data_IF_690522287305
#
_entry.id   IF_690522287305
#
_cell.length_a   1.000
_cell.length_b   1.000
_cell.length_c   1.000
_cell.angle_alpha   90.00
_cell.angle_beta   90.00
_cell.angle_gamma   90.00
#
_symmetry.space_group_name_H-M   'P 1'
#
loop_
_entity.id
_entity.type
_entity.pdbx_description
1 polymer ?
#
# COMPACT_ATOMS: atom_id res chain seq x y z
N UNK A 1 -29.44 -11.80 -25.23
CA UNK A 1 -29.64 -11.96 -24.21
C UNK A 1 -28.35 -11.30 -23.27
N UNK A 2 -28.43 -10.33 -22.55
CA UNK A 2 -27.88 -9.75 -21.90
C UNK A 2 -26.85 -9.86 -20.93
N UNK A 3 -25.70 -9.78 -20.58
CA UNK A 3 -24.16 -10.01 -20.07
C UNK A 3 -24.39 -9.35 -18.86
N UNK A 4 -25.19 -9.25 -17.63
CA UNK A 4 -25.37 -8.67 -16.58
C UNK A 4 -23.85 -8.95 -15.73
N UNK A 5 -23.10 -7.50 -16.03
CA UNK A 5 -21.77 -7.10 -15.33
C UNK A 5 -22.18 -7.14 -13.70
N UNK A 6 -22.10 -7.97 -13.08
CA UNK A 6 -22.42 -8.03 -11.54
C UNK A 6 -20.59 -6.69 -10.90
N UNK A 7 -20.92 -5.97 -11.54
CA UNK A 7 -19.51 -4.84 -10.14
C UNK A 7 -21.04 -4.34 -9.61
N UNK A 8 -20.72 -5.40 -8.15
CA UNK A 8 -21.90 -4.13 -7.04
C UNK A 8 -20.55 -3.45 -6.08
N UNK A 9 -21.10 -2.33 -6.53
CA UNK A 9 -20.14 -1.29 -5.66
C UNK A 9 -20.03 -1.04 -4.31
N UNK A 10 -21.52 -1.88 -3.41
CA UNK A 10 -21.22 -1.96 -2.27
C UNK A 10 -20.40 -3.39 -1.30
N UNK A 11 -19.61 -3.95 -2.68
CA UNK A 11 -18.42 -4.78 -2.19
C UNK A 11 -17.26 -4.87 -2.28
N UNK A 12 -17.01 -3.36 -2.51
CA UNK A 12 -15.82 -2.50 -2.27
C UNK A 12 -15.43 -2.16 -0.92
N UNK A 13 -16.60 -1.82 -0.50
CA UNK A 13 -16.38 -0.85 1.24
C UNK A 13 -15.94 -1.61 2.26
N UNK A 14 -17.02 -2.80 1.83
CA UNK A 14 -16.79 -4.28 2.90
C UNK A 14 -15.38 -5.12 3.16
N UNK A 15 -15.05 -4.85 1.72
CA UNK A 15 -13.23 -5.75 1.75
C UNK A 15 -12.18 -4.74 2.07
N UNK A 16 -12.80 -3.35 1.97
CA UNK A 16 -11.95 -2.28 2.35
C UNK A 16 -11.57 -2.37 3.79
N UNK A 17 -13.31 -2.17 4.52
CA UNK A 17 -12.89 -2.30 5.88
C UNK A 17 -12.12 -3.78 6.90
N UNK A 18 -12.45 -4.76 6.16
CA UNK A 18 -11.72 -6.39 6.28
C UNK A 18 -10.14 -6.20 6.20
N UNK A 19 -10.16 -5.59 5.08
CA UNK A 19 -8.28 -5.43 4.69
C UNK A 19 -7.74 -4.34 6.39
N UNK A 20 -8.43 -3.48 6.61
CA UNK A 20 -7.86 -2.70 7.59
C UNK A 20 -7.60 -2.81 8.85
N UNK A 21 -8.43 -4.07 9.28
CA UNK A 21 -8.32 -4.58 10.70
C UNK A 21 -7.30 -6.13 10.89
N UNK A 22 -7.02 -6.30 9.03
CA UNK A 22 -5.88 -7.34 9.20
C UNK A 22 -4.48 -6.13 8.76
N UNK A 23 -4.28 -5.04 9.12
CA UNK A 23 -3.05 -4.61 8.94
C UNK A 23 -2.23 -4.67 9.92
N UNK A 24 -1.14 -4.60 10.48
CA UNK A 24 0.10 -4.24 11.22
C UNK A 24 -0.39 -2.59 11.92
N UNK A 25 -0.48 -2.88 12.84
CA UNK A 25 -0.53 -1.12 13.36
C UNK A 25 1.28 -0.97 13.90
N UNK A 26 2.40 -1.38 14.20
CA UNK A 26 3.45 -1.55 14.50
C UNK A 26 4.30 -1.78 13.44
N UNK A 27 6.06 -1.77 13.62
CA UNK A 27 6.95 -2.17 13.14
C UNK A 27 7.19 -4.03 13.94
N UNK A 28 6.57 -3.89 15.11
CA UNK A 28 6.76 -5.45 15.40
C UNK A 28 5.85 -6.28 14.68
N UNK A 29 4.29 -6.08 14.36
CA UNK A 29 3.55 -6.63 14.17
C UNK A 29 3.92 -6.94 12.33
N UNK A 30 4.48 -5.97 11.74
CA UNK A 30 5.04 -6.22 10.75
C UNK A 30 5.84 -6.74 10.23
N UNK A 31 5.13 -8.27 9.53
CA UNK A 31 6.09 -9.40 8.91
C UNK A 31 6.93 -9.25 7.84
N UNK A 32 7.93 -9.70 7.59
CA UNK A 32 8.99 -9.54 6.44
C UNK A 32 9.54 -8.31 6.78
N UNK A 33 10.42 -8.09 5.26
CA UNK A 33 10.71 -7.03 5.03
C UNK A 33 11.85 -6.58 5.80
N UNK A 34 12.84 -7.32 6.70
CA UNK A 34 13.58 -6.80 7.80
C UNK A 34 14.08 -5.81 7.76
N UNK A 35 15.07 -5.78 6.52
CA UNK A 35 15.96 -4.73 6.01
C UNK A 35 15.59 -3.36 6.43
N UNK A 36 14.13 -3.23 5.81
CA UNK A 36 13.53 -1.96 5.44
C UNK A 36 12.65 -1.79 6.97
N UNK A 37 12.20 -2.53 8.07
CA UNK A 37 11.70 -2.10 9.49
C UNK A 37 12.96 -1.97 10.11
N UNK A 38 13.83 -2.46 9.95
CA UNK A 38 15.27 -2.06 11.11
C UNK A 38 15.34 -0.38 10.44
N UNK A 39 15.67 -0.40 9.15
CA UNK A 39 16.07 0.85 8.56
C UNK A 39 15.29 2.22 9.15
N UNK A 40 13.97 1.70 9.09
CA UNK A 40 13.20 2.50 9.15
C UNK A 40 12.58 2.61 11.08
N UNK A 41 13.04 1.62 11.69
CA UNK A 41 12.92 1.91 13.69
C UNK A 41 13.80 2.98 13.57
N UNK A 42 15.52 2.83 13.12
CA UNK A 42 16.41 3.93 13.74
C UNK A 42 16.20 5.01 13.46
N UNK A 43 15.54 5.49 11.96
CA UNK A 43 15.17 6.89 11.35
C UNK A 43 13.75 7.11 12.26
N UNK A 44 12.73 6.91 12.59
CA UNK A 44 11.55 7.01 13.46
C UNK A 44 12.25 7.24 15.17
N UNK A 45 12.68 6.72 15.18
CA UNK A 45 13.23 6.93 16.67
C UNK A 45 14.46 7.97 17.08
N UNK A 46 14.89 8.09 15.94
CA UNK A 46 16.25 9.46 15.42
C UNK A 46 15.38 10.42 15.56
N UNK A 47 14.00 10.15 14.71
CA UNK A 47 13.02 11.54 14.85
C UNK A 47 12.35 11.74 15.92
N UNK A 48 11.57 11.35 16.70
CA UNK A 48 11.35 11.26 17.88
C UNK A 48 12.12 11.66 19.01
N UNK A 49 13.18 11.47 19.42
CA UNK A 49 14.06 12.03 20.26
C UNK A 49 14.97 13.50 19.69
N UNK A 50 14.66 13.74 18.43
CA UNK A 50 15.07 15.14 18.09
C UNK A 50 13.56 16.22 18.34
N UNK A 51 12.32 15.28 18.63
CA UNK A 51 11.14 16.17 18.08
C UNK A 51 10.95 16.55 16.96
N UNK A 52 11.56 16.38 15.61
CA UNK A 52 11.75 16.84 14.07
C UNK A 52 10.79 15.70 13.48
N UNK A 53 9.61 16.04 12.22
CA UNK A 53 9.17 15.50 11.55
C UNK A 53 10.90 14.74 10.62
N UNK A 54 9.98 13.45 10.41
CA UNK A 54 10.58 12.16 9.70
C UNK A 54 11.08 13.11 8.30
N UNK A 55 12.53 12.39 7.59
CA UNK A 55 12.92 12.30 6.71
C UNK A 55 11.74 12.11 5.40
N UNK A 56 11.45 12.82 4.62
CA UNK A 56 9.92 12.15 3.41
C UNK A 56 10.84 11.43 3.23
N UNK A 57 9.81 9.70 2.92
CA UNK A 57 9.77 8.62 2.38
C UNK A 57 9.17 8.20 1.19
N UNK A 58 10.09 7.48 0.20
CA UNK A 58 9.65 7.07 -1.12
C UNK A 58 9.73 5.29 -0.81
N UNK A 59 8.39 4.61 -0.96
CA UNK A 59 7.69 3.31 -0.70
C UNK A 59 7.90 2.93 -2.23
N UNK A 60 8.73 2.19 -2.50
CA UNK A 60 8.42 1.52 -4.18
C UNK A 60 8.69 0.26 -4.26
N UNK A 61 7.85 -0.75 -5.14
CA UNK A 61 7.68 -1.84 -5.36
C UNK A 61 6.55 -2.93 -6.02
N UNK A 62 6.47 -4.17 -6.45
CA UNK A 62 5.22 -4.50 -6.79
C UNK A 62 4.16 -4.16 -6.37
N UNK A 63 2.41 -4.30 -6.80
CA UNK A 63 1.31 -3.91 -6.09
C UNK A 63 0.92 -5.49 -5.35
N UNK A 64 0.75 -4.87 -4.21
CA UNK A 64 -0.28 -5.47 -3.10
C UNK A 64 1.25 -6.23 -1.78
N UNK A 65 2.30 -5.39 -1.86
CA UNK A 65 3.81 -5.65 -1.17
C UNK A 65 3.61 -5.01 0.14
N UNK A 66 2.32 -3.87 0.41
CA UNK A 66 2.21 -3.74 1.75
C UNK A 66 2.40 -1.60 1.81
N UNK A 67 2.74 -1.30 0.93
CA UNK A 67 3.07 0.23 1.05
C UNK A 67 2.41 1.51 2.14
N UNK A 68 1.30 0.84 1.43
CA UNK A 68 0.12 1.55 1.91
C UNK A 68 0.19 1.45 3.46
N UNK A 69 0.10 -0.12 3.92
CA UNK A 69 0.29 -0.72 5.36
C UNK A 69 1.56 -0.18 6.36
N UNK A 70 2.96 -0.03 5.10
CA UNK A 70 4.12 0.44 5.76
C UNK A 70 4.08 1.92 6.19
N UNK A 71 3.30 2.63 5.29
CA UNK A 71 2.75 4.43 5.45
C UNK A 71 2.26 4.10 7.06
N UNK A 72 1.19 3.54 6.86
CA UNK A 72 0.00 3.84 8.05
C UNK A 72 1.03 3.35 9.27
N UNK A 73 1.86 2.31 9.03
CA UNK A 73 2.61 1.57 10.54
C UNK A 73 3.91 2.75 11.08
N UNK A 74 4.29 3.74 9.21
CA UNK A 74 5.08 4.71 10.13
C UNK A 74 4.25 5.83 11.17
N UNK A 75 3.40 6.27 10.61
CA UNK A 75 2.49 7.16 10.64
C UNK A 75 2.58 6.87 12.51
N UNK A 76 1.79 6.04 12.74
CA UNK A 76 1.46 5.28 14.29
C UNK A 76 2.74 5.36 14.80
N UNK A 77 4.08 4.69 14.08
CA UNK A 77 4.83 4.99 15.53
C UNK A 77 5.53 5.85 15.75
N UNK A 78 5.48 7.29 14.31
CA UNK A 78 5.28 8.14 14.97
C UNK A 78 4.49 9.12 16.38
N UNK A 79 3.18 8.54 16.24
CA UNK A 79 2.30 8.74 17.22
C UNK A 79 1.52 10.31 16.40
N UNK A 80 1.60 10.27 15.38
CA UNK A 80 1.07 11.44 14.57
C UNK A 80 -0.14 11.22 13.63
N UNK A 81 -0.66 11.72 12.99
CA UNK A 81 -2.26 11.43 12.06
C UNK A 81 -1.61 11.65 10.78
N UNK A 82 -2.01 10.42 10.06
CA UNK A 82 -2.06 10.25 8.67
C UNK A 82 -3.07 10.80 7.77
N UNK A 83 -2.44 11.57 6.84
CA UNK A 83 -3.51 11.84 5.58
C UNK A 83 -3.20 11.22 4.38
N UNK A 84 -4.17 10.36 3.75
CA UNK A 84 -3.63 9.52 2.48
C UNK A 84 -4.04 9.76 1.41
N UNK A 85 -3.99 10.36 0.11
CA UNK A 85 -4.61 10.65 -0.99
C UNK A 85 -3.84 9.78 -2.21
N UNK A 86 -3.92 10.02 -3.10
CA UNK A 86 -3.45 9.12 -4.28
C UNK A 86 -3.17 10.24 -5.64
N UNK A 87 -2.22 10.09 -6.45
CA UNK A 87 -1.17 10.81 -7.52
C UNK A 87 -2.73 11.21 -8.56
N UNK A 88 -3.35 10.66 -8.90
CA UNK A 88 -4.47 10.92 -9.69
C UNK A 88 -5.51 11.88 -9.37
N UNK A 89 -5.57 11.40 -8.18
CA UNK A 89 -7.12 12.50 -7.07
C UNK A 89 -6.62 13.87 -7.63
N UNK A 90 -5.00 14.27 -7.32
CA UNK A 90 -4.50 15.50 -7.15
C UNK A 90 -4.57 15.88 -8.47
N UNK A 91 -5.62 16.86 -9.12
CA UNK A 91 -5.95 17.01 -10.08
C UNK A 91 -5.46 18.49 -10.36
N UNK A 92 -5.35 19.44 -9.68
CA UNK A 92 -5.01 20.69 -9.40
C UNK A 92 -4.26 21.21 -8.27
N UNK A 93 -2.82 22.05 -8.64
CA UNK A 93 -2.30 22.90 -7.39
C UNK A 93 -2.74 23.38 -6.38
N UNK A 94 -4.30 23.84 -6.72
CA UNK A 94 -4.73 24.21 -5.39
C UNK A 94 -5.79 23.02 -4.31
N UNK A 95 -5.91 21.68 -4.95
CA UNK A 95 -6.02 20.64 -4.00
C UNK A 95 -4.96 20.39 -3.22
N UNK A 96 -3.82 20.11 -3.58
CA UNK A 96 -2.31 19.88 -3.07
C UNK A 96 -1.98 20.85 -2.09
N UNK A 97 -1.85 22.65 -2.37
CA UNK A 97 -2.22 23.37 -1.77
C UNK A 97 -3.24 23.04 -0.31
N UNK A 98 -4.36 23.33 -0.56
CA UNK A 98 -5.11 23.05 0.35
C UNK A 98 -4.69 21.34 1.52
N UNK A 99 -4.02 20.59 1.25
CA UNK A 99 -3.72 19.62 1.52
C UNK A 99 -3.06 20.10 2.54
N UNK A 100 -1.87 20.71 1.61
CA UNK A 100 -0.45 20.85 2.41
C UNK A 100 -0.95 21.98 3.60
N UNK A 101 -1.67 23.10 3.83
CA UNK A 101 -1.71 23.76 4.47
C UNK A 101 -2.79 24.08 5.92
N UNK A 102 -3.61 22.48 5.38
CA UNK A 102 -4.02 22.15 6.64
C UNK A 102 -3.75 21.17 7.32
N UNK A 103 -2.38 20.68 6.83
CA UNK A 103 -1.54 19.75 7.77
C UNK A 103 -1.04 20.15 9.31
N UNK A 104 -1.11 19.25 10.14
CA UNK A 104 -0.49 19.53 12.12
C UNK A 104 0.51 19.44 11.64
N UNK A 105 1.68 19.94 12.45
CA UNK A 105 3.00 19.71 12.67
C UNK A 105 3.45 18.49 13.08
N UNK A 106 4.62 17.93 12.21
CA UNK A 106 4.39 16.65 12.10
C UNK A 106 3.75 15.58 11.71
N UNK A 107 2.75 15.96 11.04
CA UNK A 107 1.88 14.89 10.34
C UNK A 107 2.45 13.85 9.39
N UNK A 108 1.80 13.05 9.13
CA UNK A 108 2.01 12.12 7.66
C UNK A 108 1.19 12.81 6.39
N UNK A 109 1.81 13.05 5.05
CA UNK A 109 0.49 13.17 4.08
C UNK A 109 1.32 12.02 3.30
N UNK A 110 0.56 10.79 2.99
CA UNK A 110 0.48 10.18 2.03
C UNK A 110 0.42 9.72 0.76
N UNK A 111 0.85 9.82 -0.41
CA UNK A 111 0.74 9.95 -1.89
C UNK A 111 1.11 8.55 -2.40
N UNK A 112 -0.14 8.02 -2.47
CA UNK A 112 -0.39 6.57 -3.36
C UNK A 112 0.27 6.69 -4.88
N UNK A 113 0.78 6.08 -5.42
CA UNK A 113 0.91 5.89 -7.19
C UNK A 113 1.59 7.69 -7.74
N UNK A 114 2.22 8.23 -6.43
CA UNK A 114 3.28 9.48 -7.16
C UNK A 114 4.00 9.76 -8.26
N UNK A 115 3.96 8.53 -8.96
CA UNK A 115 4.36 8.80 -10.02
C UNK A 115 3.24 9.09 -11.20
N UNK A 116 2.27 9.23 -10.42
CA UNK A 116 0.95 9.77 -11.22
C UNK A 116 0.78 11.20 -11.40
N UNK A 117 1.07 11.97 -10.74
CA UNK A 117 1.09 13.40 -10.46
C UNK A 117 1.29 14.07 -11.81
N UNK A 118 0.94 15.17 -11.72
CA UNK A 118 1.05 16.24 -13.34
C UNK A 118 2.61 16.29 -12.99
N UNK A 119 3.16 17.37 -13.69
CA UNK A 119 4.75 17.92 -13.36
C UNK A 119 4.20 19.37 -12.56
N UNK A 120 2.90 19.88 -13.28
CA UNK A 120 2.63 21.33 -12.55
C UNK A 120 2.44 21.09 -10.82
N UNK A 121 1.96 19.77 -10.35
CA UNK A 121 1.60 19.17 -8.88
C UNK A 121 2.91 19.25 -8.55
N UNK A 122 3.89 18.31 -9.69
CA UNK A 122 5.22 18.11 -8.61
C UNK A 122 6.06 19.64 -8.26
N UNK A 123 6.00 20.40 -9.17
CA UNK A 123 6.42 21.47 -9.19
C UNK A 123 6.24 22.72 -7.80
N UNK A 124 5.04 22.49 -7.51
CA UNK A 124 4.35 23.17 -5.96
C UNK A 124 4.57 21.82 -4.52
N UNK A 125 5.20 20.50 -4.88
CA UNK A 125 5.36 20.15 -3.82
C UNK A 125 6.69 20.12 -3.65
N UNK A 126 7.73 20.74 -4.56
CA UNK A 126 8.88 20.80 -4.52
C UNK A 126 9.74 21.69 -3.42
N UNK A 127 9.00 23.15 -3.49
CA UNK A 127 9.52 24.03 -2.06
C UNK A 127 8.91 23.48 -0.43
N UNK A 128 7.24 22.81 -0.83
CA UNK A 128 6.81 21.98 0.29
C UNK A 128 7.92 21.46 0.91
N UNK A 129 8.44 20.32 0.26
CA UNK A 129 9.18 19.27 0.84
C UNK A 129 10.63 19.65 0.82
N UNK A 130 11.02 20.55 0.67
CA UNK A 130 13.12 21.40 1.13
C UNK A 130 12.42 22.58 2.06
N UNK A 131 11.81 23.56 1.66
CA UNK A 131 11.40 24.58 2.38
C UNK A 131 10.32 24.97 3.59
N UNK A 132 9.39 23.47 3.37
CA UNK A 132 8.11 24.02 3.90
C UNK A 132 7.27 25.29 3.62
N UNK A 133 7.24 25.53 2.45
CA UNK A 133 6.59 26.76 1.70
C UNK A 133 6.29 26.46 0.67
N UNK A 134 4.59 27.03 0.19
CA UNK A 134 4.03 27.12 -0.68
C UNK A 134 4.53 28.10 -1.76
N UNK A 135 4.58 28.42 -2.88
CA UNK A 135 4.26 29.33 -4.01
C UNK A 135 3.25 29.51 -4.55
N UNK A 136 2.73 30.35 -4.35
CA UNK A 136 0.88 30.71 -4.18
C UNK A 136 0.82 31.59 -5.50
N UNK A 137 -0.01 31.52 -6.71
CA UNK A 137 0.15 32.60 -7.80
C UNK A 137 -1.23 32.92 -7.29
N UNK A 138 -1.38 35.08 -7.01
CA UNK A 138 -2.47 35.23 -6.60
C UNK A 138 -2.67 36.09 -8.27
N UNK A 139 -3.95 36.50 -8.30
CA UNK A 139 -4.26 37.41 -9.40
C UNK A 139 -4.14 36.95 -10.55
N UNK A 140 -4.50 37.35 -11.92
CA UNK A 140 -4.21 36.97 -13.30
C UNK A 140 -3.57 38.08 -13.87
N UNK A 141 -2.63 37.25 -15.55
CA UNK A 141 -2.05 38.59 -15.99
C UNK A 141 -0.79 39.49 -15.87
N UNK A 142 -0.74 40.28 -15.83
CA UNK A 142 0.88 41.29 -15.72
C UNK A 142 0.77 41.35 -14.23
N UNK A 143 -0.25 41.56 -13.45
CA UNK A 143 -0.64 41.75 -11.80
C UNK A 143 -0.68 40.62 -10.92
N UNK A 144 -0.26 39.97 -11.84
CA UNK A 144 -0.50 38.24 -10.92
C UNK A 144 1.25 38.17 -10.06
N UNK A 145 0.73 37.95 -8.57
CA UNK A 145 2.35 38.37 -7.44
C UNK A 145 2.23 36.87 -7.14
N UNK A 146 3.40 36.11 -6.61
CA UNK A 146 3.60 35.15 -6.15
C UNK A 146 3.86 35.79 -4.71
N UNK A 147 3.16 34.41 -4.26
CA UNK A 147 3.17 34.77 -2.32
C UNK A 147 3.55 33.53 -1.96
N UNK A 148 4.17 33.29 -0.63
CA UNK A 148 5.30 32.52 -0.20
C UNK A 148 3.90 32.09 0.75
N UNK A 149 3.51 30.88 1.06
CA UNK A 149 2.49 30.66 2.63
C UNK A 149 3.48 29.34 3.06
N UNK A 150 3.43 29.63 4.36
CA UNK A 150 4.28 28.80 5.26
C UNK A 150 3.56 27.38 5.51
N UNK A 151 3.86 26.34 4.91
CA UNK A 151 3.12 24.60 5.99
C UNK A 151 4.12 24.58 6.85
N UNK A 152 3.03 24.16 7.44
CA UNK A 152 3.64 23.06 8.93
C UNK A 152 5.30 22.02 8.32
N UNK A 153 5.80 21.54 9.53
CA UNK A 153 6.70 20.57 9.07
C UNK A 153 6.19 19.44 8.98
N UNK A 154 6.14 18.57 7.90
CA UNK A 154 5.25 17.45 7.71
C UNK A 154 6.33 16.32 7.09
N UNK A 155 6.02 14.80 7.29
CA UNK A 155 6.55 13.95 6.63
C UNK A 155 5.84 13.52 5.25
N UNK A 156 6.40 13.41 4.14
CA UNK A 156 5.74 13.00 2.50
C UNK A 156 6.14 11.85 2.94
N UNK A 157 5.01 10.74 2.76
CA UNK A 157 5.41 8.97 2.11
C UNK A 157 4.84 9.00 0.75
N UNK A 158 5.53 9.04 -0.30
CA UNK A 158 5.45 8.57 -1.45
C UNK A 158 5.73 7.37 -1.67
N UNK A 159 4.39 6.83 -2.29
CA UNK A 159 4.43 4.91 -2.96
C UNK A 159 4.39 5.23 -4.25
N UNK A 160 4.95 4.19 -4.94
CA UNK A 160 5.09 3.76 -6.39
C UNK A 160 5.35 2.48 -6.76
N UNK A 161 4.33 2.29 -7.86
CA UNK A 161 4.60 0.67 -8.30
C UNK A 161 5.88 0.87 -9.75
N UNK A 162 6.18 2.31 -10.24
CA UNK A 162 6.99 2.51 -11.39
C UNK A 162 8.32 3.34 -10.72
N UNK A 163 9.00 3.24 -10.13
CA UNK A 163 10.39 4.53 -10.03
C UNK A 163 10.59 4.99 -11.19
N UNK A 164 10.80 4.44 -12.35
CA UNK A 164 11.31 5.05 -13.19
C UNK A 164 10.63 6.08 -14.30
N UNK A 165 9.22 5.80 -13.95
CA UNK A 165 8.09 7.39 -13.95
C UNK A 165 8.34 8.19 -13.23
N UNK A 166 9.14 8.23 -12.15
CA UNK A 166 8.84 9.53 -11.10
C UNK A 166 10.63 10.04 -11.68
N UNK A 167 9.71 11.79 -11.44
CA UNK A 167 11.24 12.83 -12.39
C UNK A 167 12.51 12.70 -11.06
N UNK A 168 13.62 13.14 -11.68
CA UNK A 168 14.72 13.02 -11.25
C UNK A 168 14.97 14.03 -10.01
N UNK A 169 14.24 15.24 -10.51
CA UNK A 169 14.10 16.38 -8.84
C UNK A 169 13.08 15.64 -7.88
N UNK A 170 11.77 15.22 -7.96
CA UNK A 170 11.09 14.41 -6.80
C UNK A 170 11.85 13.47 -6.36
N UNK A 171 12.52 12.70 -6.98
CA UNK A 171 13.44 11.36 -6.10
C UNK A 171 14.32 12.03 -5.83
N UNK A 172 15.01 12.73 -5.96
CA UNK A 172 15.84 13.37 -5.18
C UNK A 172 15.47 13.55 -3.75
N UNK A 173 14.06 14.37 -3.53
CA UNK A 173 13.57 14.90 -2.47
C UNK A 173 13.47 14.17 -1.25
N UNK A 174 13.45 12.77 -1.73
CA UNK A 174 12.96 11.82 -0.72
C UNK A 174 14.80 10.81 -0.01
N UNK A 175 14.64 11.54 1.14
CA UNK A 175 15.80 11.15 1.89
C UNK A 175 15.79 9.96 2.65
N UNK A 176 14.98 9.41 2.70
CA UNK A 176 14.78 8.05 3.03
C UNK A 176 14.08 6.79 1.64
N UNK A 177 14.79 5.76 0.51
CA UNK A 177 14.47 5.30 -0.32
C UNK A 177 14.19 3.80 0.12
N UNK A 178 13.21 3.14 0.33
CA UNK A 178 13.19 1.66 0.28
C UNK A 178 12.27 0.87 -0.78
N UNK A 179 12.66 -0.48 -1.05
CA UNK A 179 12.30 -1.11 -2.04
C UNK A 179 11.74 -2.13 -1.37
N UNK A 180 10.21 -2.46 -1.07
CA UNK A 180 9.66 -3.85 -0.94
C UNK A 180 9.48 -5.03 -1.98
N UNK A 181 10.15 -5.77 -1.70
CA UNK A 181 10.26 -7.05 -2.31
C UNK A 181 9.27 -7.84 -2.06
N UNK A 182 8.87 -9.82 -2.69
CA UNK A 182 8.30 -9.98 -2.85
C UNK A 182 8.51 -11.00 -1.29
N UNK A 183 7.41 -11.55 -0.71
CA UNK A 183 7.76 -12.00 0.13
C UNK A 183 8.20 -13.54 0.65
N UNK A 184 8.53 -13.99 1.46
CA UNK A 184 8.88 -16.00 1.63
C UNK A 184 8.17 -16.53 1.52
N UNK A 185 8.19 -17.41 1.39
CA UNK A 185 6.89 -18.34 1.37
C UNK A 185 6.87 -18.59 3.76
N UNK A 186 7.82 -18.28 4.10
CA UNK A 186 7.42 -18.33 5.45
C UNK A 186 6.89 -17.34 5.75
N UNK A 187 7.27 -15.96 5.22
CA UNK A 187 6.73 -15.14 6.05
C UNK A 187 5.08 -14.75 5.24
N UNK A 188 5.05 -15.16 4.27
CA UNK A 188 3.44 -15.36 4.32
C UNK A 188 2.84 -15.84 4.63
N UNK A 189 3.01 -17.51 5.08
CA UNK A 189 2.71 -18.56 5.94
C UNK A 189 2.40 -17.52 7.32
N UNK A 190 2.99 -16.95 8.02
CA UNK A 190 3.34 -16.16 9.21
C UNK A 190 1.81 -15.38 8.94
N UNK A 191 1.95 -14.64 7.64
CA UNK A 191 0.83 -13.25 7.56
C UNK A 191 -0.80 -14.45 7.20
N UNK A 192 -0.58 -15.39 7.17
CA UNK A 192 -2.05 -16.08 6.91
C UNK A 192 -2.23 -16.60 8.22
N UNK A 193 -1.65 -16.80 8.74
CA UNK A 193 -1.90 -17.71 10.39
C UNK A 193 -2.12 -16.21 11.25
N UNK A 194 -1.79 -14.94 10.86
CA UNK A 194 -2.16 -14.05 12.10
C UNK A 194 -3.22 -13.72 11.30
N UNK A 195 -3.77 -13.85 9.76
CA UNK A 195 -4.64 -13.11 9.33
C UNK A 195 -5.97 -14.22 9.89
N UNK A 196 -5.67 -15.27 9.93
CA UNK A 196 -6.82 -16.58 10.08
C UNK A 196 -7.02 -16.44 11.72
N UNK A 197 -6.20 -15.79 12.53
CA UNK A 197 -6.70 -15.59 14.29
C UNK A 197 -7.32 -14.22 14.61
N UNK A 198 -6.91 -13.44 13.75
CA UNK A 198 -7.53 -12.21 13.29
C UNK A 198 -9.16 -12.06 12.89
N UNK A 199 -9.33 -13.27 12.03
CA UNK A 199 -10.97 -13.04 11.20
C UNK A 199 -11.60 -14.41 12.74
N UNK A 200 -10.89 -15.00 13.24
CA UNK A 200 -11.35 -15.99 14.46
C UNK A 200 -11.90 -17.40 13.33
N UNK A 201 -11.04 -17.54 11.99
CA UNK A 201 -10.87 -18.39 11.45
C UNK A 201 -9.66 -19.96 12.05
N UNK A 202 -10.27 -21.41 12.17
CA UNK A 202 -10.02 -22.30 12.56
C UNK A 202 -8.95 -22.70 11.55
N UNK A 203 -7.66 -22.98 11.17
CA UNK A 203 -6.82 -23.03 9.81
C UNK A 203 -5.63 -24.09 10.32
N UNK A 204 -5.51 -25.76 9.77
CA UNK A 204 -4.62 -26.29 9.40
C UNK A 204 -3.16 -25.63 8.91
N UNK A 205 -1.64 -26.16 10.11
CA UNK A 205 -0.69 -25.97 9.14
C UNK A 205 -0.47 -25.73 7.64
N UNK A 206 -0.98 -26.79 7.28
CA UNK A 206 -1.18 -27.86 5.94
C UNK A 206 -1.73 -26.46 5.15
N UNK A 207 -3.00 -26.77 5.44
CA UNK A 207 -3.51 -25.51 4.39
C UNK A 207 -3.37 -23.85 4.34
N UNK A 208 -2.32 -24.02 5.67
CA UNK A 208 -1.65 -22.10 5.82
C UNK A 208 -0.71 -22.64 4.70
N UNK A 209 0.45 -23.61 4.47
CA UNK A 209 0.89 -23.81 3.45
C UNK A 209 0.03 -23.56 1.96
N UNK A 210 -0.48 -24.29 1.93
CA UNK A 210 -1.18 -24.52 0.45
C UNK A 210 -1.41 -22.77 0.26
N UNK A 211 -2.22 -22.25 1.10
CA UNK A 211 -2.70 -21.06 0.69
C UNK A 211 -1.26 -19.90 0.70
N UNK A 212 -0.55 -20.29 1.40
CA UNK A 212 0.89 -19.37 1.50
C UNK A 212 1.69 -19.06 -0.30
N UNK A 213 2.12 -20.54 -1.07
CA UNK A 213 2.24 -21.18 -1.79
C UNK A 213 1.79 -20.25 -2.73
N UNK A 214 0.37 -20.77 -3.00
CA UNK A 214 -0.39 -19.99 -4.20
C UNK A 214 -0.30 -18.24 -4.26
N UNK A 215 0.07 -17.95 -3.12
CA UNK A 215 -0.12 -16.37 -2.91
C UNK A 215 1.49 -15.66 -3.75
N UNK A 216 1.91 -16.17 -4.27
CA UNK A 216 3.15 -15.91 -5.10
C UNK A 216 3.74 -14.59 -4.12
N UNK A 217 4.09 -15.12 -3.17
CA UNK A 217 4.68 -13.92 -2.50
C UNK A 217 4.02 -12.50 -2.36
N UNK A 218 3.05 -12.20 -2.22
CA UNK A 218 2.34 -10.86 -2.22
C UNK A 218 1.18 -11.41 -0.99
N UNK A 219 1.21 -10.59 0.24
CA UNK A 219 0.47 -10.38 1.20
C UNK A 219 -1.34 -10.20 1.02
N UNK A 220 -1.20 -9.48 -0.13
CA UNK A 220 -2.50 -8.87 -0.50
C UNK A 220 -3.46 -10.25 -1.08
N UNK A 221 -2.86 -10.80 -1.85
CA UNK A 221 -3.17 -12.02 -2.40
C UNK A 221 -3.20 -13.15 -1.50
N UNK A 222 -2.51 -13.49 -0.72
CA UNK A 222 -2.74 -14.01 0.60
C UNK A 222 -4.05 -14.41 1.29
N UNK A 223 -3.75 -12.84 1.66
CA UNK A 223 -5.12 -12.21 2.88
C UNK A 223 -6.86 -12.34 1.94
N UNK A 224 -6.57 -12.46 0.43
CA UNK A 224 -7.59 -12.42 -0.32
C UNK A 224 -7.93 -14.14 -0.85
N UNK A 225 -7.05 -14.71 -0.49
CA UNK A 225 -7.26 -15.77 -1.42
C UNK A 225 -7.77 -16.58 0.50
N UNK A 226 -6.97 -16.31 1.68
CA UNK A 226 -7.55 -16.67 3.08
C UNK A 226 -9.32 -16.49 3.12
N UNK A 227 -9.55 -15.67 2.60
CA UNK A 227 -11.15 -14.55 2.65
C UNK A 227 -11.81 -15.71 1.84
N UNK A 228 -11.21 -15.98 0.96
CA UNK A 228 -12.45 -17.15 -0.38
C UNK A 228 -12.57 -18.37 0.08
N UNK A 229 -11.00 -19.08 0.71
CA UNK A 229 -11.43 -20.29 1.11
C UNK A 229 -11.84 -20.39 3.22
N UNK A 230 -11.81 -19.34 3.28
CA UNK A 230 -12.78 -19.03 4.16
C UNK A 230 -14.27 -19.27 4.14
N UNK A 231 -14.61 -18.30 3.55
CA UNK A 231 -15.80 -18.51 2.88
C UNK A 231 -16.26 -19.94 2.57
N UNK A 232 -15.74 -20.68 2.28
CA UNK A 232 -15.67 -21.87 1.13
C UNK A 232 -16.01 -22.65 2.40
N UNK A 233 -15.61 -22.76 3.63
CA UNK A 233 -15.27 -23.55 5.28
C UNK A 233 -16.75 -23.15 5.75
N UNK A 234 -16.98 -22.19 5.38
CA UNK A 234 -18.10 -21.76 6.92
C UNK A 234 -19.89 -22.57 5.65
N UNK A 235 -19.50 -22.27 4.70
CA UNK A 235 -20.89 -22.44 3.93
C UNK A 235 -20.81 -24.68 3.17
N UNK A 236 -19.55 -25.46 3.24
CA UNK A 236 -19.51 -26.58 2.51
C UNK A 236 -18.83 -27.54 3.74
N UNK A 237 -18.08 -26.58 5.32
CA UNK A 237 -17.58 -27.45 5.70
C UNK A 237 -18.01 -26.98 6.99
N UNK A 238 -17.57 -27.28 8.08
CA UNK A 238 -17.75 -26.81 9.60
C UNK A 238 -17.02 -25.70 10.01
N UNK A 239 -16.49 -24.72 9.03
CA UNK A 239 -15.87 -23.52 9.29
C UNK A 239 -14.47 -23.76 9.65
N UNK A 240 -13.69 -24.43 9.55
CA UNK A 240 -12.12 -25.29 9.92
C UNK A 240 -11.67 -25.47 8.30
N UNK A 241 -10.63 -24.85 8.13
CA UNK A 241 -9.97 -24.53 7.61
C UNK A 241 -8.66 -25.73 7.29
N UNK A 242 -8.95 -27.33 6.65
CA UNK A 242 -7.86 -28.09 7.05
C UNK A 242 -7.74 -28.22 4.98
N UNK A 243 -6.72 -29.25 5.13
CA UNK A 243 -5.78 -29.08 3.70
C UNK A 243 -7.04 -29.07 2.71
N UNK A 244 -7.96 -30.16 2.62
CA UNK A 244 -9.08 -31.15 1.56
C UNK A 244 -9.60 -29.22 1.34
N UNK A 245 -10.12 -28.12 2.48
CA UNK A 245 -11.02 -27.86 2.37
C UNK A 245 -10.19 -26.68 1.35
N UNK A 246 -8.89 -26.52 1.77
CA UNK A 246 -8.64 -25.10 1.20
C UNK A 246 -8.05 -25.62 -0.58
N UNK A 247 -7.53 -27.00 -0.76
CA UNK A 247 -7.29 -27.02 -2.38
C UNK A 247 -8.78 -27.24 -2.96
N UNK A 248 -9.83 -27.71 -2.33
CA UNK A 248 -11.02 -27.58 -3.13
C UNK A 248 -11.50 -25.89 -3.39
N UNK A 249 -11.33 -25.16 -1.83
CA UNK A 249 -11.85 -23.89 -2.36
C UNK A 249 -11.20 -22.60 -3.40
N UNK A 250 -9.88 -23.44 -3.51
CA UNK A 250 -8.84 -22.79 -4.26
C UNK A 250 -8.90 -23.01 -5.99
N UNK A 251 -9.41 -24.60 -5.82
CA UNK A 251 -9.51 -25.38 -7.39
C UNK A 251 -11.14 -24.59 -8.03
N UNK A 252 -11.81 -24.87 -6.95
CA UNK A 252 -13.33 -23.86 -7.34
C UNK A 252 -12.95 -21.96 -7.34
N UNK A 253 -11.89 -21.78 -6.94
CA UNK A 253 -11.37 -20.21 -7.71
C UNK A 253 -10.51 -20.41 -9.06
N UNK A 254 -10.16 -21.53 -9.61
CA UNK A 254 -9.68 -21.74 -10.92
C UNK A 254 -7.98 -21.42 -10.20
N UNK A 255 -8.05 -21.18 -9.30
CA UNK A 255 -5.85 -20.88 -8.61
C UNK A 255 -5.46 -22.29 -8.98
N UNK A 256 -4.83 -22.33 -9.80
CA UNK A 256 -3.62 -23.44 -9.83
C UNK A 256 -2.82 -23.65 -8.57
N UNK A 257 -1.50 -24.45 -8.97
CA UNK A 257 -0.42 -25.14 -8.16
C UNK A 257 0.14 -23.72 -7.61
N UNK A 258 0.33 -23.38 -8.63
CA UNK A 258 1.44 -22.55 -8.78
C UNK A 258 1.11 -20.69 -8.31
N UNK A 259 -0.47 -20.82 -8.12
CA UNK A 259 -0.88 -19.35 -7.95
C UNK A 259 -1.39 -18.48 -9.47
N UNK A 260 -1.29 -19.48 -10.04
CA UNK A 260 -1.97 -18.88 -11.57
C UNK A 260 -3.38 -18.67 -11.69
N UNK A 261 -4.52 -17.65 -11.90
CA UNK A 261 -5.80 -17.67 -12.43
C UNK A 261 -5.67 -17.57 -14.17
N UNK A 262 -7.29 -17.96 -14.29
CA UNK A 262 -7.40 -18.03 -16.04
C UNK A 262 -6.32 -16.89 -16.52
N UNK A 263 -6.75 -15.62 -16.16
CA UNK A 263 -6.15 -14.88 -16.68
C UNK A 263 -4.23 -15.02 -17.01
N UNK A 264 -4.03 -14.96 -15.92
CA UNK A 264 -2.21 -15.41 -15.68
C UNK A 264 -2.34 -16.50 -16.57
N UNK A 265 -2.83 -17.80 -16.77
CA UNK A 265 -2.59 -18.48 -17.90
C UNK A 265 -2.81 -18.40 -19.16
N UNK A 266 -3.75 -17.44 -19.53
CA UNK A 266 -4.40 -17.10 -21.03
C UNK A 266 -2.63 -15.95 -21.10
N UNK A 267 -2.57 -15.04 -20.32
CA UNK A 267 -1.34 -14.61 -20.76
C UNK A 267 -0.27 -15.14 -20.58
N UNK A 268 0.17 -16.31 -20.39
CA UNK A 268 1.47 -17.14 -20.16
C UNK A 268 1.55 -17.93 -21.54
N UNK A 269 0.27 -18.06 -22.03
CA UNK A 269 0.29 -19.34 -23.48
C UNK A 269 0.23 -18.17 -23.92
N UNK A 270 -0.09 -17.21 -24.22
CA UNK A 270 0.13 -16.55 -25.33
C UNK A 270 1.63 -15.68 -25.78
N UNK A 271 2.11 -15.59 -24.57
CA UNK A 271 3.81 -14.94 -24.02
C UNK A 271 4.84 -16.32 -24.86
N UNK A 272 3.84 -17.65 -24.73
CA UNK A 272 4.49 -18.64 -25.08
C UNK A 272 4.85 -18.98 -27.06
N UNK A 273 3.50 -18.09 -27.40
CA UNK A 273 3.18 -18.81 -28.76
C UNK A 273 3.94 -17.65 -29.79
N UNK A 274 4.77 -16.69 -29.00
CA UNK A 274 5.34 -15.51 -29.66
C UNK A 274 7.17 -15.46 -29.83
N UNK A 275 7.28 -16.56 -29.11
CA UNK A 275 9.16 -16.68 -28.92
C UNK A 275 9.04 -17.87 -29.78
#
# INVERSE_FOLDING_TARGET
MSDERILNPGRGDEDTQYEAGLRPRTLDDYIGQQRVRENLHVSIEAAKQRGDALDHVLLYGPPGLGKTTLAAVIANELGVAMRATAGPVIEKAGDLAAMLTTLQEREVLFIDEVHRMSPAIEEILYPAMEDYELDIMIGQGPSARSVKVPVQRFTLIGATTRTGLLTAPLRARFGIVHRLDFYGEDEIREIVQRSARILGVPIDRDATIEIATRSRGTPRVANRLLRRVRDYAQVRANGHITMDVARRALSLLEVDERGFDEIDRRLLRLSLIHI
#
